data_IF_933698418877
#
_entry.id   IF_933698418877
#
_cell.length_a   1.000
_cell.length_b   1.000
_cell.length_c   1.000
_cell.angle_alpha   90.00
_cell.angle_beta   90.00
_cell.angle_gamma   90.00
#
_symmetry.space_group_name_H-M   'P 1'
#
loop_
_entity.id
_entity.type
_entity.pdbx_description
1 polymer ?
#
# COMPACT_ATOMS: atom_id res chain seq x y z
N UNK A 1 19.70 -20.18 20.52
CA UNK A 1 18.99 -19.64 19.55
C UNK A 1 17.68 -19.31 20.36
N UNK A 2 17.25 -17.84 20.10
CA UNK A 2 16.27 -16.92 20.18
C UNK A 2 16.62 -15.69 19.72
N UNK A 3 16.66 -15.59 18.35
CA UNK A 3 16.29 -14.09 17.64
C UNK A 3 15.44 -13.25 17.97
N UNK A 4 15.17 -13.01 19.43
CA UNK A 4 14.41 -11.95 20.37
C UNK A 4 14.10 -10.51 19.66
N UNK A 5 13.09 -10.54 18.12
CA UNK A 5 12.27 -9.07 18.53
C UNK A 5 12.85 -8.29 17.55
N UNK A 6 13.49 -8.41 16.61
CA UNK A 6 13.56 -6.68 15.60
C UNK A 6 12.07 -6.42 15.87
N UNK A 7 11.85 -5.81 16.77
CA UNK A 7 10.44 -4.76 16.65
C UNK A 7 11.06 -3.70 15.63
N UNK A 8 11.17 -3.80 14.54
CA UNK A 8 10.82 -2.69 13.28
C UNK A 8 10.33 -1.71 13.76
N UNK A 9 10.81 -0.57 14.28
CA UNK A 9 10.06 0.87 14.85
C UNK A 9 10.81 1.15 13.51
N UNK A 10 10.17 1.55 12.01
CA UNK A 10 10.64 2.14 10.70
C UNK A 10 9.66 3.31 11.63
N UNK A 11 10.79 4.32 11.79
CA UNK A 11 10.46 5.59 12.44
C UNK A 11 9.38 6.34 11.62
N UNK A 12 8.45 6.99 12.07
CA UNK A 12 8.08 7.95 12.31
C UNK A 12 8.27 9.03 11.30
N UNK A 13 8.18 9.40 10.01
CA UNK A 13 8.29 10.92 9.26
C UNK A 13 9.33 11.86 9.27
N UNK A 14 10.38 11.34 8.87
CA UNK A 14 12.07 12.05 8.91
C UNK A 14 12.25 11.62 7.65
N UNK A 15 11.91 11.36 6.21
CA UNK A 15 12.12 11.00 5.16
C UNK A 15 11.88 12.17 3.87
N UNK A 16 12.17 13.43 3.48
CA UNK A 16 11.60 14.22 3.13
C UNK A 16 11.56 13.72 1.36
N UNK A 17 9.85 13.80 1.12
CA UNK A 17 9.55 13.24 0.17
C UNK A 17 8.57 11.97 -0.47
N UNK A 18 9.04 11.05 0.50
CA UNK A 18 8.78 9.67 0.06
C UNK A 18 7.30 9.01 0.73
N UNK A 19 6.30 9.13 -0.22
CA UNK A 19 5.15 8.76 0.57
C UNK A 19 4.64 7.04 0.75
N UNK A 20 4.43 6.57 2.20
CA UNK A 20 3.85 5.55 2.50
C UNK A 20 2.73 4.90 1.35
N UNK A 21 3.38 3.65 1.04
CA UNK A 21 2.33 2.81 0.01
C UNK A 21 1.52 3.09 0.51
N UNK A 22 0.46 3.04 1.37
CA UNK A 22 -0.73 3.05 1.91
C UNK A 22 -1.33 4.24 1.52
N UNK A 23 -0.60 5.46 1.83
CA UNK A 23 -0.88 7.01 1.27
C UNK A 23 -1.14 6.97 -0.44
N UNK A 24 -0.39 6.34 -1.16
CA UNK A 24 -0.50 6.01 -2.82
C UNK A 24 -2.15 5.27 -2.61
N UNK A 25 -2.29 4.17 -1.78
CA UNK A 25 -3.15 3.27 -2.47
C UNK A 25 -4.58 4.42 -2.32
N UNK A 26 -4.05 5.06 -1.38
CA UNK A 26 -5.58 6.31 -1.05
C UNK A 26 -5.78 6.82 -2.05
N UNK A 27 -4.70 7.68 -3.14
CA UNK A 27 -4.43 8.43 -3.78
C UNK A 27 -4.96 7.80 -5.10
N UNK A 28 -4.48 6.75 -5.59
CA UNK A 28 -4.84 5.81 -6.78
C UNK A 28 -6.24 5.78 -6.63
N UNK A 29 -6.82 5.06 -5.19
CA UNK A 29 -8.31 4.98 -5.43
C UNK A 29 -8.90 6.53 -5.81
N UNK A 30 -8.75 7.62 -5.14
CA UNK A 30 -9.23 9.09 -4.89
C UNK A 30 -9.27 9.20 -6.45
N UNK A 31 -8.55 8.90 -7.75
CA UNK A 31 -7.64 9.54 -8.52
C UNK A 31 -8.87 8.87 -9.32
N UNK A 32 -9.02 7.73 -9.40
CA UNK A 32 -10.06 6.49 -9.98
C UNK A 32 -11.34 6.81 -9.63
N UNK A 33 -12.28 8.10 -8.80
CA UNK A 33 -13.23 8.43 -8.37
C UNK A 33 -13.62 6.78 -7.59
N UNK A 34 -13.06 6.18 -6.74
CA UNK A 34 -13.29 4.72 -6.40
C UNK A 34 -13.73 4.80 -4.70
N UNK A 35 -14.85 4.09 -4.46
CA UNK A 35 -15.22 3.72 -2.97
C UNK A 35 -13.85 2.97 -2.32
N UNK A 36 -14.04 2.79 -1.48
CA UNK A 36 -13.06 1.52 -0.52
C UNK A 36 -14.24 0.59 -0.58
N UNK A 37 -15.08 0.28 -0.97
CA UNK A 37 -15.78 -1.11 -1.38
C UNK A 37 -15.50 -1.06 -2.59
N UNK A 38 -15.16 -0.75 -3.47
CA UNK A 38 -15.14 -1.17 -5.01
C UNK A 38 -13.66 -1.67 -5.06
N UNK A 39 -12.56 -0.81 -4.18
CA UNK A 39 -11.25 -1.40 -4.59
C UNK A 39 -11.34 -2.70 -3.84
N UNK A 40 -11.79 -2.98 -2.75
CA UNK A 40 -12.34 -4.32 -2.07
C UNK A 40 -13.02 -5.05 -2.81
N UNK A 41 -13.89 -5.54 -3.71
CA UNK A 41 -14.36 -5.93 -4.37
C UNK A 41 -13.31 -6.47 -5.53
N UNK A 42 -12.93 -5.47 -5.90
CA UNK A 42 -11.35 -5.80 -6.74
C UNK A 42 -10.52 -7.03 -6.04
N UNK A 43 -10.62 -6.71 -4.62
CA UNK A 43 -9.38 -7.42 -4.41
C UNK A 43 -9.98 -8.96 -3.58
N UNK A 44 -11.30 -8.88 -3.91
CA UNK A 44 -12.15 -10.22 -3.10
C UNK A 44 -12.18 -10.16 -1.81
N UNK A 45 -12.21 -9.34 -0.80
CA UNK A 45 -12.07 -8.75 0.24
C UNK A 45 -13.28 -7.46 0.49
N UNK A 46 -13.24 -7.49 2.29
CA UNK A 46 -14.44 -6.56 2.73
C UNK A 46 -14.01 -5.14 2.70
N UNK A 47 -15.23 -4.29 2.62
CA UNK A 47 -14.00 -2.51 2.39
C UNK A 47 -13.72 -2.87 4.11
N UNK A 48 -13.73 -3.38 5.48
CA UNK A 48 -13.31 -2.67 6.38
C UNK A 48 -11.74 -3.35 6.23
N UNK A 49 -11.35 -4.70 5.47
CA UNK A 49 -9.79 -4.95 5.68
C UNK A 49 -9.24 -3.76 4.46
N UNK A 50 -9.62 -3.44 3.30
CA UNK A 50 -9.35 -2.72 2.78
C UNK A 50 -8.84 -1.33 3.16
N UNK A 51 -9.81 -0.65 4.15
CA UNK A 51 -9.54 0.18 4.82
C UNK A 51 -8.71 0.44 5.92
N UNK A 52 -8.25 -1.30 6.43
CA UNK A 52 -6.81 -1.19 7.25
C UNK A 52 -5.40 -0.63 6.28
N UNK A 53 -5.79 -0.93 5.06
CA UNK A 53 -4.64 -0.90 4.33
C UNK A 53 -4.51 0.23 4.29
N UNK A 54 -5.63 1.25 3.77
CA UNK A 54 -5.15 2.21 3.05
C UNK A 54 -4.63 3.10 4.88
N UNK A 55 -4.66 3.01 5.83
CA UNK A 55 -4.55 3.34 6.85
C UNK A 55 -3.36 2.96 7.71
N UNK A 56 -2.46 1.77 7.10
CA UNK A 56 -1.12 1.25 7.61
C UNK A 56 -1.10 0.15 9.17
N UNK A 57 -3.03 -0.21 9.50
CA UNK A 57 -3.13 -0.69 10.29
C UNK A 57 -2.37 -2.74 10.11
N UNK A 58 -3.13 -2.90 8.81
CA UNK A 58 -2.62 -3.95 8.44
C UNK A 58 -1.40 -3.94 7.26
N UNK A 59 -0.73 -4.81 6.82
CA UNK A 59 0.07 -4.84 5.52
C UNK A 59 -0.77 -5.59 4.82
N UNK A 60 -0.36 -4.80 3.41
CA UNK A 60 -0.55 -5.26 2.17
C UNK A 60 0.02 -6.74 1.63
N UNK A 61 -0.79 -7.64 1.38
CA UNK A 61 -0.22 -8.96 1.08
C UNK A 61 -0.25 -8.74 -0.20
N UNK A 62 0.91 -9.39 -0.57
CA UNK A 62 2.03 -9.29 -1.92
C UNK A 62 1.06 -9.68 -3.25
N UNK A 63 -0.28 -11.25 -2.67
CA UNK A 63 -0.97 -10.73 -4.10
C UNK A 63 -2.25 -10.05 -4.22
N UNK A 64 -2.33 -9.00 -3.17
CA UNK A 64 -3.19 -8.06 -3.51
C UNK A 64 -2.12 -6.88 -4.09
N UNK A 65 -1.27 -6.74 -3.77
CA UNK A 65 -0.61 -5.38 -4.67
C UNK A 65 -0.05 -6.48 -6.54
N UNK A 66 -0.34 -7.46 -6.32
CA UNK A 66 -0.01 -7.51 -7.94
C UNK A 66 -1.48 -7.41 -8.67
N UNK A 67 -2.16 -7.49 -8.19
CA UNK A 67 -3.68 -7.20 -8.27
C UNK A 67 -4.18 -6.00 -9.03
N UNK A 68 -3.47 -5.19 -7.21
CA UNK A 68 -3.81 -3.88 -7.68
C UNK A 68 -2.69 -2.69 -9.20
N UNK A 69 -1.49 -3.34 -8.84
CA UNK A 69 -0.81 -3.27 -10.46
C UNK A 69 -1.76 -3.44 -11.64
N UNK A 70 -2.17 -4.48 -11.36
CA UNK A 70 -3.08 -4.76 -12.90
C UNK A 70 -4.05 -4.13 -13.43
N UNK A 71 -4.85 -3.56 -11.95
CA UNK A 71 -6.48 -2.96 -11.80
C UNK A 71 -6.16 -1.66 -12.29
N UNK A 72 -4.48 -0.60 -11.89
CA UNK A 72 -4.52 0.37 -12.00
C UNK A 72 -3.68 0.76 -12.95
N UNK A 73 -3.52 -0.32 -13.91
CA UNK A 73 -2.12 -0.47 -14.74
C UNK A 73 -0.90 0.46 -14.37
N UNK A 74 -0.65 0.04 -13.43
CA UNK A 74 0.83 0.84 -12.67
C UNK A 74 2.14 -0.19 -12.44
N UNK A 75 2.91 0.31 -12.20
CA UNK A 75 4.19 -0.55 -11.78
C UNK A 75 4.21 -1.08 -10.12
N UNK A 76 5.05 -1.82 -9.84
CA UNK A 76 4.93 -2.14 -7.92
C UNK A 76 5.55 -0.88 -7.42
N UNK A 77 6.62 -0.47 -8.11
CA UNK A 77 7.10 0.86 -7.60
C UNK A 77 6.86 2.01 -7.37
N UNK A 78 5.20 2.46 -8.01
CA UNK A 78 4.34 3.41 -7.94
C UNK A 78 3.88 3.18 -6.33
N UNK A 79 3.09 2.14 -6.61
CA UNK A 79 2.53 1.71 -5.21
C UNK A 79 2.85 1.94 -4.06
N UNK A 80 4.39 1.33 -4.17
CA UNK A 80 5.59 1.77 -3.08
C UNK A 80 6.05 2.48 -2.85
N UNK A 81 6.16 3.83 -3.79
CA UNK A 81 6.77 4.72 -3.66
C UNK A 81 8.41 5.02 -3.85
N UNK A 82 8.08 4.23 -5.05
CA UNK A 82 9.77 4.05 -4.85
C UNK A 82 10.06 4.76 -5.99
N UNK A 83 11.42 5.93 -5.79
CA UNK A 83 12.00 6.30 -6.74
C UNK A 83 11.98 5.71 -8.24
N UNK A 84 11.96 6.42 -9.17
CA UNK A 84 11.71 5.64 -10.85
C UNK A 84 13.79 5.21 -10.74
N UNK A 85 14.49 6.02 -10.02
CA UNK A 85 15.96 5.76 -10.27
C UNK A 85 16.78 5.49 -9.40
N UNK A 86 17.12 4.84 -9.25
CA UNK A 86 18.38 4.11 -7.86
C UNK A 86 19.19 3.98 -8.90
N UNK A 87 20.06 5.05 -10.12
CA UNK A 87 21.40 4.88 -10.37
C UNK A 87 22.47 5.73 -10.63
#
# INVERSE_FOLDING_TARGET
MSIHHIECEYTKSEVRGVKEYWEVLRDLREDHDLRQADVAAVLGTTQQVYSRYENGTNELPLRHLKTLCLYYHVSADVILGLPKETS
#
